data_IF_756817336207
#
_entry.id   IF_756817336207
#
_cell.length_a   1.000
_cell.length_b   1.000
_cell.length_c   1.000
_cell.angle_alpha   90.00
_cell.angle_beta   90.00
_cell.angle_gamma   90.00
#
_symmetry.space_group_name_H-M   'P 1'
#
loop_
_entity.id
_entity.type
_entity.pdbx_description
1 polymer ?
#
# COMPACT_ATOMS: atom_id res chain seq x y z
N UNK A 1 20.33 -34.17 41.08
CA UNK A 1 21.33 -33.12 40.56
C UNK A 1 20.37 -31.94 39.50
N UNK A 2 20.84 -30.93 40.54
CA UNK A 2 19.73 -29.48 40.30
C UNK A 2 20.18 -29.24 38.60
N UNK A 3 19.02 -28.53 38.54
CA UNK A 3 18.86 -27.54 36.97
C UNK A 3 19.59 -26.38 37.24
N UNK A 4 20.93 -26.03 37.35
CA UNK A 4 21.78 -24.85 36.99
C UNK A 4 21.31 -24.49 35.95
N UNK A 5 20.35 -23.75 36.08
CA UNK A 5 19.74 -22.67 34.79
C UNK A 5 20.92 -21.56 34.66
N UNK A 6 21.61 -21.72 33.42
CA UNK A 6 22.59 -20.89 33.48
C UNK A 6 22.34 -19.56 32.40
N UNK A 7 22.13 -18.42 33.42
CA UNK A 7 21.69 -17.24 32.74
C UNK A 7 22.21 -16.38 31.57
N UNK A 8 23.28 -16.80 31.27
CA UNK A 8 24.20 -16.27 29.90
C UNK A 8 23.13 -17.15 28.93
N UNK A 9 22.67 -18.52 29.28
CA UNK A 9 22.04 -19.22 27.80
C UNK A 9 20.50 -18.62 28.16
N UNK A 10 19.87 -18.17 28.74
CA UNK A 10 18.88 -17.45 28.82
C UNK A 10 19.14 -16.34 27.95
N UNK A 11 19.94 -15.39 28.34
CA UNK A 11 20.30 -14.09 27.58
C UNK A 11 20.33 -14.41 26.26
N UNK A 12 21.30 -15.37 26.51
CA UNK A 12 21.88 -15.44 24.12
C UNK A 12 20.12 -16.41 23.98
N UNK A 13 19.32 -16.84 24.33
CA UNK A 13 17.93 -17.04 24.04
C UNK A 13 16.89 -15.98 23.80
N UNK A 14 17.24 -15.18 25.08
CA UNK A 14 16.50 -14.04 24.48
C UNK A 14 16.84 -13.21 23.42
N UNK A 15 18.02 -12.59 23.58
CA UNK A 15 19.09 -12.08 22.39
C UNK A 15 18.78 -12.73 20.89
N UNK A 16 18.65 -13.38 20.51
CA UNK A 16 18.28 -15.15 19.64
C UNK A 16 17.08 -14.79 19.42
N UNK A 17 16.37 -14.28 20.20
CA UNK A 17 14.59 -14.79 19.73
C UNK A 17 14.33 -13.25 19.40
N UNK A 18 14.61 -12.04 20.13
CA UNK A 18 14.70 -10.65 19.80
C UNK A 18 15.37 -10.45 18.28
N UNK A 19 16.68 -11.14 18.32
CA UNK A 19 17.16 -10.96 16.66
C UNK A 19 16.56 -12.02 15.51
N UNK A 20 15.63 -12.82 16.01
CA UNK A 20 14.89 -14.09 15.01
C UNK A 20 13.93 -13.64 14.31
N UNK A 21 13.01 -12.48 15.69
CA UNK A 21 11.67 -12.13 15.28
C UNK A 21 11.70 -11.06 14.00
N UNK A 22 13.13 -10.44 13.53
CA UNK A 22 13.32 -9.23 12.59
C UNK A 22 13.64 -9.55 11.24
N UNK A 23 13.78 -10.93 10.79
CA UNK A 23 14.72 -11.25 9.84
C UNK A 23 13.65 -12.31 8.83
N UNK A 24 12.12 -11.97 8.41
CA UNK A 24 11.56 -13.35 7.81
C UNK A 24 10.23 -12.55 6.61
N UNK A 25 10.39 -13.48 5.52
CA UNK A 25 9.28 -13.06 4.82
C UNK A 25 7.65 -12.55 5.50
N UNK A 26 7.54 -12.95 6.60
CA UNK A 26 5.89 -12.76 7.33
C UNK A 26 6.32 -10.83 7.75
N UNK A 27 7.11 -10.44 8.06
CA UNK A 27 7.49 -8.83 8.32
C UNK A 27 7.43 -8.20 6.92
N UNK A 28 7.96 -8.56 6.38
CA UNK A 28 8.17 -7.93 4.84
C UNK A 28 6.58 -8.03 4.05
N UNK A 29 5.45 -8.95 4.78
CA UNK A 29 4.51 -8.93 4.30
C UNK A 29 2.92 -7.95 5.11
N UNK A 30 3.68 -8.13 7.01
CA UNK A 30 3.47 -7.10 7.67
C UNK A 30 2.69 -5.68 7.47
N UNK A 31 3.96 -5.19 6.24
CA UNK A 31 3.79 -3.84 6.62
C UNK A 31 3.60 -2.72 5.09
N UNK A 32 2.81 -4.46 4.31
CA UNK A 32 2.48 -4.25 3.05
C UNK A 32 1.17 -4.49 2.96
N UNK A 33 0.01 -3.70 2.22
CA UNK A 33 -1.06 -4.19 1.76
C UNK A 33 -1.09 -4.14 0.36
N UNK A 34 -1.50 -5.75 0.02
CA UNK A 34 -1.37 -5.37 -1.56
C UNK A 34 -3.04 -6.18 -2.36
N UNK A 35 -3.48 -5.45 -2.98
CA UNK A 35 -4.48 -6.07 -3.83
C UNK A 35 -4.20 -5.73 -5.64
N UNK A 36 -4.48 -7.05 -6.23
CA UNK A 36 -4.38 -6.93 -7.67
C UNK A 36 -6.22 -7.14 -8.00
N UNK A 37 -6.35 -6.38 -9.18
CA UNK A 37 -7.74 -7.13 -9.98
C UNK A 37 -7.46 -6.92 -11.35
N UNK A 38 -8.12 -7.98 -12.09
CA UNK A 38 -7.95 -7.93 -13.32
C UNK A 38 -9.40 -7.86 -14.22
N UNK A 39 -9.07 -6.64 -15.13
CA UNK A 39 -9.92 -6.27 -16.26
C UNK A 39 -9.87 -7.52 -17.77
N UNK A 40 -10.94 -8.77 -17.36
CA UNK A 40 -10.95 -9.65 -18.65
C UNK A 40 -11.81 -9.12 -19.96
N UNK A 41 -12.43 -8.07 -19.74
CA UNK A 41 -13.92 -7.44 -20.69
C UNK A 41 -12.35 -6.75 -21.81
N UNK A 42 -12.80 -7.92 -23.09
CA UNK A 42 -11.82 -6.80 -24.19
C UNK A 42 -12.93 -5.41 -24.66
N UNK A 43 -12.43 -4.10 -24.93
CA UNK A 43 -12.88 -3.29 -25.17
C UNK A 43 -13.37 -3.36 -26.69
N UNK A 44 -14.70 -2.51 -26.82
CA UNK A 44 -14.98 -2.47 -28.04
C UNK A 44 -13.78 -1.72 -29.39
N UNK A 45 -13.75 -2.33 -30.43
CA UNK A 45 -12.54 -1.96 -31.17
C UNK A 45 -13.01 -1.12 -32.00
N UNK A 46 -14.03 -0.46 -31.64
CA UNK A 46 -14.52 1.37 -32.19
C UNK A 46 -14.57 1.99 -31.03
N UNK A 47 -14.23 1.23 -29.78
CA UNK A 47 -13.66 2.61 -28.57
C UNK A 47 -13.16 3.63 -28.69
N UNK A 48 -13.26 4.97 -28.47
CA UNK A 48 -12.28 5.80 -28.38
C UNK A 48 -11.47 6.15 -27.55
N UNK A 49 -10.09 6.37 -27.49
CA UNK A 49 -9.44 6.65 -26.30
C UNK A 49 -9.74 7.02 -24.98
N UNK A 50 -10.49 8.08 -25.20
CA UNK A 50 -11.12 8.84 -23.71
C UNK A 50 -12.08 7.27 -22.69
N UNK A 51 -12.17 6.68 -23.77
CA UNK A 51 -13.33 5.41 -22.92
C UNK A 51 -12.27 4.38 -22.49
N UNK A 52 -11.57 3.97 -23.63
CA UNK A 52 -10.39 3.39 -22.99
C UNK A 52 -9.82 3.92 -21.77
N UNK A 53 -8.77 4.83 -21.86
CA UNK A 53 -8.66 5.55 -20.35
C UNK A 53 -9.62 5.08 -19.53
N UNK A 54 -11.09 5.41 -19.30
CA UNK A 54 -12.13 5.34 -18.24
C UNK A 54 -12.12 4.14 -17.70
N UNK A 55 -11.81 2.70 -18.52
CA UNK A 55 -12.12 2.02 -18.55
C UNK A 55 -10.51 1.17 -17.57
N UNK A 56 -9.29 1.99 -17.67
CA UNK A 56 -8.38 1.99 -16.59
C UNK A 56 -8.26 2.44 -15.97
N UNK A 57 -8.75 3.78 -15.69
CA UNK A 57 -9.16 4.22 -14.54
C UNK A 57 -10.01 3.58 -13.31
N UNK A 58 -11.28 3.20 -14.24
CA UNK A 58 -12.18 2.16 -13.47
C UNK A 58 -11.61 1.56 -12.60
N UNK A 59 -10.61 0.39 -13.72
CA UNK A 59 -10.41 -0.48 -12.70
C UNK A 59 -9.22 -0.15 -11.86
N UNK A 60 -8.46 0.88 -11.84
CA UNK A 60 -7.43 1.45 -10.53
C UNK A 60 -8.33 1.88 -9.37
N UNK A 61 -9.60 2.81 -9.57
CA UNK A 61 -10.55 2.58 -8.62
C UNK A 61 -10.93 1.81 -7.96
N UNK A 62 -11.36 0.51 -8.22
CA UNK A 62 -12.19 -0.86 -8.00
C UNK A 62 -10.95 -1.43 -7.05
N UNK A 63 -9.77 -1.21 -7.32
CA UNK A 63 -8.32 -2.10 -7.02
C UNK A 63 -8.40 -1.54 -5.77
N UNK A 64 -8.31 0.05 -5.60
CA UNK A 64 -8.58 1.16 -4.50
C UNK A 64 -9.46 0.90 -3.59
N UNK A 65 -10.95 0.84 -3.97
CA UNK A 65 -11.74 0.60 -3.18
C UNK A 65 -11.56 -0.92 -2.71
N UNK A 66 -11.23 -2.13 -3.23
CA UNK A 66 -10.82 -3.46 -2.33
C UNK A 66 -9.40 -3.26 -1.47
N UNK A 67 -8.34 -2.66 -1.91
CA UNK A 67 -6.94 -2.20 -0.41
C UNK A 67 -7.62 -1.31 0.27
N UNK A 68 -8.87 -0.62 0.32
CA UNK A 68 -9.05 0.41 1.48
C UNK A 68 -10.20 -0.50 2.47
N UNK A 69 -10.58 -1.39 1.67
CA UNK A 69 -11.56 -2.24 2.51
C UNK A 69 -10.88 -3.50 3.01
N UNK A 70 -9.58 -4.03 2.27
CA UNK A 70 -8.88 -4.95 2.72
C UNK A 70 -8.72 -4.95 4.42
N UNK A 71 -8.92 -6.27 4.66
CA UNK A 71 -8.59 -6.86 6.23
C UNK A 71 -6.76 -6.29 6.35
N UNK A 72 -6.27 -6.18 5.62
CA UNK A 72 -4.98 -6.14 5.74
C UNK A 72 -3.88 -4.63 5.71
N UNK A 73 -5.07 -3.62 5.26
CA UNK A 73 -4.86 -2.42 6.39
C UNK A 73 -4.94 -2.12 7.31
N UNK A 74 -5.71 -2.45 8.29
CA UNK A 74 -5.70 -2.72 9.70
C UNK A 74 -4.69 -2.63 10.62
N UNK A 75 -3.58 -4.26 9.86
CA UNK A 75 -2.53 -4.38 11.13
C UNK A 75 -1.69 -2.66 10.37
N UNK A 76 -1.27 -2.40 9.22
CA UNK A 76 -0.82 -1.30 8.81
C UNK A 76 -1.38 -0.32 9.81
N UNK A 77 -2.40 0.38 10.15
CA UNK A 77 -3.04 1.28 11.01
C UNK A 77 -2.53 1.01 12.58
N UNK A 78 -2.60 0.15 12.83
CA UNK A 78 -2.11 -0.56 14.56
C UNK A 78 -0.82 -0.34 14.40
N UNK A 79 0.25 -0.53 13.84
CA UNK A 79 1.67 0.38 13.40
C UNK A 79 2.16 1.38 13.60
N UNK A 80 1.05 2.17 12.73
CA UNK A 80 1.10 3.84 12.68
C UNK A 80 0.40 3.95 13.89
N UNK A 81 -0.21 3.64 14.54
CA UNK A 81 -0.76 4.08 16.11
C UNK A 81 0.27 4.38 16.89
N UNK A 82 1.51 3.16 16.65
CA UNK A 82 2.60 2.90 17.82
C UNK A 82 3.52 3.51 17.76
N UNK A 83 3.84 4.12 16.28
CA UNK A 83 4.49 5.18 15.71
C UNK A 83 4.04 6.38 15.73
N UNK A 84 2.74 7.02 16.37
CA UNK A 84 2.16 8.40 16.57
C UNK A 84 2.35 8.29 17.71
N UNK A 85 2.01 7.24 18.72
CA UNK A 85 2.51 7.25 20.36
C UNK A 85 3.56 7.74 20.81
N UNK A 86 4.87 7.57 20.05
CA UNK A 86 6.09 7.84 20.29
C UNK A 86 6.34 9.27 19.80
N UNK A 87 6.34 10.29 20.59
CA UNK A 87 6.54 11.61 20.65
C UNK A 87 7.95 12.08 19.78
N UNK A 88 8.15 12.69 18.51
CA UNK A 88 9.07 12.62 17.51
C UNK A 88 9.37 11.74 16.15
N UNK A 89 8.50 10.55 16.68
CA UNK A 89 8.37 9.37 15.17
C UNK A 89 7.82 9.78 14.44
N UNK A 90 8.26 9.91 12.93
CA UNK A 90 7.56 10.01 11.13
C UNK A 90 7.48 8.38 11.02
N UNK A 91 6.42 7.86 10.58
CA UNK A 91 5.82 6.86 9.15
C UNK A 91 6.15 7.53 7.96
N UNK A 92 6.98 6.67 7.04
CA UNK A 92 7.36 6.87 6.19
C UNK A 92 6.76 5.42 5.25
N UNK A 93 6.18 5.92 4.29
CA UNK A 93 5.17 5.24 3.25
C UNK A 93 5.34 5.26 2.03
N UNK A 94 4.70 4.08 1.25
CA UNK A 94 4.83 4.59 -0.76
C UNK A 94 3.51 3.34 -0.91
N UNK A 95 3.27 4.28 -2.03
CA UNK A 95 1.53 4.16 -2.55
C UNK A 95 2.20 3.51 -4.32
N UNK A 96 2.68 2.18 -4.07
CA UNK A 96 2.75 1.68 -5.87
C UNK A 96 1.27 1.27 -6.84
N UNK A 97 1.40 1.29 -7.47
CA UNK A 97 0.05 1.03 -8.90
C UNK A 97 1.06 0.72 -9.81
N UNK A 98 0.76 -0.65 -10.21
CA UNK A 98 1.09 -1.47 -11.75
C UNK A 98 0.46 -1.48 -12.17
N UNK A 99 0.21 -1.03 -13.51
CA UNK A 99 -0.55 -1.05 -14.90
C UNK A 99 0.44 -2.67 -15.97
N UNK A 100 -0.72 -4.06 -15.53
CA UNK A 100 0.08 -4.74 -16.88
C UNK A 100 -1.10 -4.67 -17.68
N UNK A 101 -0.44 -5.27 -18.70
CA UNK A 101 -0.68 -5.88 -20.44
C UNK A 101 -0.52 -7.12 -20.39
N UNK A 102 -1.56 -7.98 -20.53
CA UNK A 102 -1.20 -9.28 -20.27
C UNK A 102 -1.07 -10.09 -21.41
N UNK A 103 -1.86 -8.96 -22.56
CA UNK A 103 -1.65 -10.35 -24.16
C UNK A 103 -0.79 -9.22 -25.02
N UNK A 104 -0.09 -8.03 -24.39
CA UNK A 104 0.59 -7.51 -24.98
C UNK A 104 2.31 -7.44 -24.41
N UNK A 105 3.56 -7.55 -25.74
CA UNK A 105 4.26 -7.22 -24.92
C UNK A 105 5.15 -6.21 -24.24
N UNK A 106 4.63 -5.15 -23.76
CA UNK A 106 4.52 -4.20 -22.97
C UNK A 106 5.09 -4.45 -21.95
N UNK A 107 6.34 -3.87 -21.46
CA UNK A 107 6.10 -4.07 -19.95
C UNK A 107 5.22 -2.85 -18.96
N UNK A 108 5.37 -3.63 -17.85
CA UNK A 108 4.34 -2.71 -16.94
C UNK A 108 4.71 -1.25 -16.44
N UNK A 109 3.71 -0.66 -16.95
CA UNK A 109 3.68 0.85 -15.90
C UNK A 109 3.55 0.77 -14.72
N UNK A 110 4.40 1.24 -14.00
CA UNK A 110 4.66 1.27 -12.35
C UNK A 110 4.81 2.50 -11.97
N UNK A 111 3.98 3.76 -11.25
CA UNK A 111 4.23 4.80 -10.58
C UNK A 111 4.02 4.26 -8.83
N UNK A 112 4.67 4.95 -8.33
CA UNK A 112 5.45 4.91 -6.65
C UNK A 112 5.38 6.29 -6.39
N UNK A 113 4.55 6.75 -5.50
CA UNK A 113 4.36 7.69 -4.67
C UNK A 113 5.13 7.75 -3.61
N UNK A 114 5.63 8.29 -2.43
CA UNK A 114 6.49 8.25 -1.07
C UNK A 114 4.89 9.49 -0.65
N UNK A 115 4.88 8.85 1.09
CA UNK A 115 3.73 9.50 1.53
C UNK A 115 4.72 9.67 3.11
N UNK A 116 4.90 10.52 3.60
CA UNK A 116 4.92 10.71 5.12
C UNK A 116 3.45 11.32 5.69
N UNK A 117 3.64 10.43 7.45
CA UNK A 117 2.55 10.66 8.15
C UNK A 117 3.10 11.04 9.50
N UNK A 118 3.20 12.36 9.64
CA UNK A 118 2.75 13.29 10.57
C UNK A 118 1.89 13.18 11.95
N UNK A 119 3.04 12.89 13.04
CA UNK A 119 2.04 13.22 14.43
C UNK A 119 0.54 14.24 14.60
N UNK A 120 1.04 15.60 13.39
CA UNK A 120 -0.01 16.16 13.99
C UNK A 120 -1.08 16.17 12.82
N UNK A 121 -0.74 15.23 11.91
CA UNK A 121 -1.88 14.72 11.12
C UNK A 121 -3.30 14.09 11.98
N UNK A 122 -2.72 13.04 12.91
CA UNK A 122 -3.41 11.81 13.75
C UNK A 122 -4.28 12.93 14.61
N UNK A 123 -3.41 14.12 15.75
CA UNK A 123 -4.01 14.90 16.28
C UNK A 123 -4.61 15.99 15.95
N UNK A 124 -5.29 16.12 14.34
CA UNK A 124 -5.99 16.70 13.66
C UNK A 124 -6.85 15.94 13.47
N UNK A 125 -7.09 15.29 13.28
CA UNK A 125 -7.93 13.56 12.46
C UNK A 125 -8.58 13.53 13.89
N UNK A 126 -8.01 13.57 15.48
CA UNK A 126 -8.65 13.14 16.50
C UNK A 126 -9.78 14.44 17.06
N UNK A 127 -9.27 15.62 16.70
CA UNK A 127 -10.10 16.99 16.77
C UNK A 127 -11.85 16.94 15.78
N UNK A 128 -11.18 15.85 14.41
CA UNK A 128 -12.42 15.95 13.45
C UNK A 128 -13.53 15.18 13.72
N UNK A 129 -13.01 13.56 13.97
CA UNK A 129 -13.60 12.81 14.42
C UNK A 129 -13.96 12.88 15.87
N UNK A 130 -13.65 13.73 16.31
CA UNK A 130 -14.36 13.75 17.93
C UNK A 130 -14.09 12.82 19.24
N UNK A 131 -13.31 11.41 18.74
CA UNK A 131 -13.13 10.15 18.73
C UNK A 131 -11.80 9.76 19.41
N UNK A 132 -11.56 9.74 20.75
CA UNK A 132 -10.53 9.19 21.20
C UNK A 132 -9.43 8.18 20.75
N UNK A 133 -10.25 7.11 19.97
CA UNK A 133 -9.60 5.83 20.03
C UNK A 133 -9.24 5.90 18.79
N UNK A 134 -7.77 5.62 18.44
CA UNK A 134 -6.35 5.98 17.86
C UNK A 134 -6.49 4.99 16.93
N UNK A 135 -7.01 3.91 16.84
CA UNK A 135 -7.27 2.87 15.86
C UNK A 135 -8.19 3.85 14.21
N UNK A 136 -8.93 4.49 15.26
CA UNK A 136 -9.91 4.87 13.95
C UNK A 136 -9.54 6.33 13.14
N UNK A 137 -8.41 6.80 14.15
CA UNK A 137 -7.83 7.84 13.85
C UNK A 137 -6.91 7.68 12.48
N UNK A 138 -6.11 6.88 12.93
CA UNK A 138 -4.69 5.72 12.21
C UNK A 138 -5.76 5.54 11.32
N UNK A 139 -6.17 4.38 11.03
CA UNK A 139 -7.29 4.23 9.43
C UNK A 139 -7.66 5.74 8.78
N UNK A 140 -8.45 6.34 8.82
CA UNK A 140 -8.75 7.67 8.42
C UNK A 140 -7.37 8.12 7.58
N UNK A 141 -6.44 8.40 8.82
CA UNK A 141 -5.08 9.22 8.16
C UNK A 141 -4.66 8.40 7.03
N UNK A 142 -4.31 6.64 6.99
CA UNK A 142 -3.50 6.15 6.36
C UNK A 142 -5.07 5.64 4.60
N UNK A 143 -6.41 5.67 4.74
CA UNK A 143 -7.20 5.99 3.40
C UNK A 143 -7.02 7.33 2.78
N UNK A 144 -6.74 8.12 3.71
CA UNK A 144 -6.53 9.71 3.10
C UNK A 144 -5.24 9.80 2.35
N UNK A 145 -4.25 9.22 2.83
CA UNK A 145 -2.67 9.05 2.35
C UNK A 145 -3.04 7.88 1.13
N UNK A 146 -3.99 7.17 1.15
CA UNK A 146 -3.61 6.04 0.19
C UNK A 146 -4.40 6.42 -1.17
N UNK A 147 -5.65 7.25 -0.64
CA UNK A 147 -6.03 8.19 -1.50
C UNK A 147 -5.48 9.05 -2.57
N UNK A 148 -4.82 9.80 -1.73
CA UNK A 148 -3.63 10.76 -2.46
C UNK A 148 -2.97 10.18 -3.00
N UNK A 149 -2.18 9.05 -2.73
CA UNK A 149 -0.31 8.31 -3.32
C UNK A 149 -1.41 7.26 -4.48
N UNK A 150 -2.64 7.18 -4.32
CA UNK A 150 -3.21 6.54 -5.58
C UNK A 150 -3.91 7.30 -6.82
N UNK A 151 -4.00 8.41 -6.72
CA UNK A 151 -4.51 10.13 -7.52
C UNK A 151 -3.16 10.13 -8.28
N UNK A 152 -2.17 10.63 -7.10
CA UNK A 152 -0.94 11.18 -7.67
C UNK A 152 -0.22 9.86 -8.77
N UNK A 153 -0.24 9.31 -8.35
CA UNK A 153 0.46 7.72 -8.69
C UNK A 153 -0.46 7.46 -10.40
N UNK A 154 -1.66 7.62 -10.48
CA UNK A 154 -2.18 7.49 -11.67
C UNK A 154 -1.90 9.02 -12.70
N UNK A 155 -1.56 10.07 -12.17
CA UNK A 155 -1.56 11.00 -12.72
C UNK A 155 -0.04 11.27 -13.30
N UNK A 156 0.99 10.21 -12.71
CA UNK A 156 2.75 9.95 -13.63
C UNK A 156 2.03 9.25 -14.29
N UNK A 157 1.32 7.61 -14.43
CA UNK A 157 0.99 7.00 -15.08
C UNK A 157 0.59 7.00 -16.49
N UNK A 158 -0.55 8.11 -16.34
CA UNK A 158 -1.26 8.67 -17.14
C UNK A 158 -0.75 8.42 -18.57
N UNK A 159 0.83 9.65 -18.78
CA UNK A 159 1.05 9.85 -20.00
C UNK A 159 2.11 8.46 -20.84
N UNK A 160 2.74 7.77 -19.55
CA UNK A 160 2.88 5.79 -20.20
C UNK A 160 0.97 5.46 -20.44
N UNK A 161 0.26 5.30 -19.70
CA UNK A 161 -0.75 4.31 -20.38
C UNK A 161 -1.43 5.01 -21.72
N UNK A 162 -1.86 6.22 -21.51
CA UNK A 162 -1.70 6.74 -23.35
C UNK A 162 -0.89 6.76 -24.14
N UNK A 163 0.54 6.04 -23.90
CA UNK A 163 1.70 6.05 -24.94
C UNK A 163 0.79 3.97 -25.28
N UNK A 164 0.78 3.31 -24.16
CA UNK A 164 0.68 1.95 -24.22
C UNK A 164 -0.92 2.04 -25.32
N UNK A 165 -1.82 2.90 -25.37
CA UNK A 165 -3.07 2.91 -26.02
C UNK A 165 -3.07 3.28 -27.39
N UNK A 166 -1.84 3.83 -27.58
CA UNK A 166 -1.17 4.10 -28.86
C UNK A 166 -0.74 2.89 -29.80
N UNK A 167 -0.34 2.17 -28.91
CA UNK A 167 0.08 0.78 -29.54
C UNK A 167 -0.59 -0.47 -28.99
N UNK A 168 -2.04 -0.27 -28.48
CA UNK A 168 -2.97 -0.61 -28.66
C UNK A 168 -2.61 -1.94 -27.58
N UNK A 169 -2.13 -1.44 -26.23
CA UNK A 169 -1.55 -2.88 -25.30
C UNK A 169 -2.96 -2.88 -24.44
N UNK A 170 -3.62 -1.80 -24.29
CA UNK A 170 -4.65 -2.29 -23.30
C UNK A 170 -6.14 -2.88 -24.08
N UNK A 171 -5.74 -2.91 -25.40
CA UNK A 171 -6.93 -3.87 -26.24
C UNK A 171 -7.10 -5.25 -26.03
N UNK A 172 -6.38 -6.12 -25.02
CA UNK A 172 -6.69 -7.22 -24.34
C UNK A 172 -7.27 -7.18 -23.09
N UNK A 173 -6.62 -8.16 -22.31
CA UNK A 173 -6.62 -8.07 -20.37
C UNK A 173 -5.85 -7.14 -20.31
N UNK A 174 -6.01 -6.08 -18.42
CA UNK A 174 -5.11 -5.16 -18.42
C UNK A 174 -5.28 -5.46 -16.32
N UNK A 175 -4.22 -5.59 -15.85
CA UNK A 175 -4.58 -5.75 -14.52
C UNK A 175 -4.27 -4.91 -13.54
N UNK A 176 -4.35 -4.60 -12.70
CA UNK A 176 -4.04 -3.26 -11.53
C UNK A 176 -3.90 -3.92 -10.44
N UNK A 177 -2.41 -3.82 -10.29
CA UNK A 177 -2.11 -4.19 -8.63
C UNK A 177 -1.46 -2.73 -7.81
N UNK A 178 -2.43 -2.67 -6.52
CA UNK A 178 -1.98 -1.67 -5.94
C UNK A 178 -1.77 -2.19 -4.69
N UNK A 179 -0.31 -1.33 -4.17
CA UNK A 179 0.48 -1.96 -2.68
C UNK A 179 0.46 -0.43 -2.31
N UNK A 180 0.52 -0.73 -0.61
CA UNK A 180 0.70 0.34 0.11
C UNK A 180 1.43 -0.28 1.14
N UNK A 181 2.33 0.23 1.38
CA UNK A 181 3.49 -0.25 2.35
C UNK A 181 3.91 0.81 3.06
N UNK A 182 3.97 0.77 4.56
CA UNK A 182 4.56 1.42 6.00
C UNK A 182 5.89 1.02 6.05
N UNK A 183 6.35 1.91 6.72
CA UNK A 183 7.96 2.00 7.07
C UNK A 183 8.25 2.50 8.39
N UNK A 184 9.03 2.43 9.56
CA UNK A 184 9.07 3.63 10.46
C UNK A 184 10.60 4.22 9.98
N UNK A 185 10.08 5.57 9.92
CA UNK A 185 11.43 6.46 9.98
C UNK A 185 12.54 6.04 11.33
N UNK A 186 13.26 5.85 11.23
CA UNK A 186 14.99 5.82 12.71
C UNK A 186 14.37 7.28 13.07
#
# INVERSE_FOLDING_TARGET
>A
MGFRTNPDRILENIDRARSGELDGPRLASDLQASVREMDTEVPDVDATNPERMRRIFRLVERTYMKVAQSVEIAPLAARFQTVGDLHHHHAHGDVSVSVQYLDHARHDDVGVVPFDVKPEQVADQKRETRTSRPDVNAMKVLRAALRAGVLASYKKLEPRIREGMRERADMGHVGVTITVGLRSAE
#
